data_IF_423596809505
#
_entry.id   IF_423596809505
#
_cell.length_a   1.000
_cell.length_b   1.000
_cell.length_c   1.000
_cell.angle_alpha   90.00
_cell.angle_beta   90.00
_cell.angle_gamma   90.00
#
_symmetry.space_group_name_H-M   'P 1'
#
loop_
_entity.id
_entity.type
_entity.pdbx_description
1 polymer ?
#
# COMPACT_ATOMS: atom_id res chain seq x y z
N UNK A 1 -58.61 11.72 51.91
CA UNK A 1 -58.94 11.11 52.66
C UNK A 1 -58.46 9.53 52.88
N UNK A 2 -56.96 9.53 52.99
CA UNK A 2 -56.75 8.95 54.53
C UNK A 2 -56.43 7.36 55.30
N UNK A 3 -56.00 7.08 55.81
CA UNK A 3 -54.18 7.21 56.62
C UNK A 3 -53.86 5.77 56.66
N UNK A 4 -52.61 5.29 56.77
CA UNK A 4 -51.21 6.22 56.79
C UNK A 4 -50.30 4.68 56.46
N UNK A 5 -48.77 5.07 56.28
CA UNK A 5 -47.70 5.18 57.34
C UNK A 5 -47.78 5.35 59.08
N UNK A 6 -46.39 4.96 59.14
CA UNK A 6 -44.58 4.85 58.63
C UNK A 6 -43.90 4.17 60.04
N UNK A 7 -42.81 4.38 60.00
CA UNK A 7 -41.78 3.84 60.95
C UNK A 7 -41.54 3.05 60.48
N UNK A 8 -39.91 2.11 60.42
CA UNK A 8 -38.95 2.83 60.10
C UNK A 8 -37.91 3.62 61.96
N UNK A 9 -36.77 2.50 62.17
CA UNK A 9 -35.48 3.01 62.73
C UNK A 9 -34.53 1.54 62.48
N UNK A 10 -33.44 0.95 62.35
CA UNK A 10 -32.07 2.00 62.26
C UNK A 10 -31.30 2.16 63.67
N UNK A 11 -29.91 2.11 63.32
CA UNK A 11 -28.63 1.49 64.06
C UNK A 11 -28.42 0.08 64.76
N UNK A 12 -27.47 -0.65 64.32
CA UNK A 12 -25.86 -0.46 64.37
C UNK A 12 -25.53 -1.02 65.43
N UNK A 13 -24.30 -1.48 65.77
CA UNK A 13 -23.35 -2.04 66.40
C UNK A 13 -22.47 -2.56 66.23
N UNK A 14 -20.85 -2.71 66.07
CA UNK A 14 -19.89 -4.00 65.02
C UNK A 14 -19.58 -4.02 66.13
N UNK A 15 -18.78 -5.72 65.98
CA UNK A 15 -17.76 -5.77 66.28
C UNK A 15 -16.89 -7.19 65.66
N UNK A 16 -16.28 -6.53 64.80
CA UNK A 16 -14.97 -7.70 63.75
C UNK A 16 -14.94 -8.93 64.46
N UNK A 17 -14.65 -10.05 64.08
CA UNK A 17 -13.66 -11.06 64.22
C UNK A 17 -13.28 -11.47 62.05
N UNK A 18 -12.59 -11.86 61.98
CA UNK A 18 -11.81 -11.82 60.69
C UNK A 18 -12.18 -13.21 60.25
N UNK A 19 -13.08 -12.95 58.76
CA UNK A 19 -13.16 -14.29 57.84
C UNK A 19 -11.51 -14.61 56.90
N UNK A 20 -11.13 -15.55 57.30
CA UNK A 20 -9.77 -16.28 56.64
C UNK A 20 -10.29 -16.91 55.37
N UNK A 21 -10.85 -15.96 54.50
CA UNK A 21 -10.84 -16.61 52.97
C UNK A 21 -9.98 -16.78 52.47
N UNK A 22 -9.51 -17.94 53.02
CA UNK A 22 -8.12 -18.69 51.68
C UNK A 22 -8.97 -18.09 50.37
N UNK A 23 -7.39 -17.11 49.83
CA UNK A 23 -7.63 -16.99 48.23
C UNK A 23 -6.76 -17.69 47.85
N UNK A 24 -7.67 -19.07 47.56
CA UNK A 24 -7.07 -20.02 46.13
C UNK A 24 -6.63 -18.95 44.75
N UNK A 25 -5.76 -18.10 44.64
CA UNK A 25 -5.22 -17.75 43.91
C UNK A 25 -5.44 -18.62 42.66
N UNK A 26 -6.79 -19.16 41.93
CA UNK A 26 -6.68 -20.03 40.82
C UNK A 26 -6.12 -18.69 39.56
N UNK A 27 -4.30 -19.51 39.08
CA UNK A 27 -3.56 -19.16 38.09
C UNK A 27 -4.62 -19.38 36.69
N UNK A 28 -4.80 -18.27 36.62
CA UNK A 28 -5.85 -17.88 35.24
C UNK A 28 -4.44 -18.36 34.08
N UNK A 29 -4.16 -19.59 33.83
CA UNK A 29 -3.38 -19.71 32.49
C UNK A 29 -3.74 -19.23 31.26
N UNK A 30 -2.62 -17.87 31.10
CA UNK A 30 -3.27 -16.99 29.69
C UNK A 30 -3.05 -18.23 28.60
N UNK A 31 -4.14 -18.50 28.02
CA UNK A 31 -4.01 -19.58 26.87
C UNK A 31 -4.08 -19.08 25.62
N UNK A 32 -3.31 -17.94 25.40
CA UNK A 32 -3.96 -17.14 24.32
C UNK A 32 -3.06 -17.56 22.92
N UNK A 33 -4.17 -18.02 22.09
CA UNK A 33 -4.44 -18.72 21.20
C UNK A 33 -3.73 -18.41 20.19
N UNK A 34 -2.29 -18.21 19.85
CA UNK A 34 -1.60 -17.62 19.07
C UNK A 34 -0.06 -17.80 18.48
N UNK A 35 0.57 -18.10 17.65
CA UNK A 35 0.04 -18.43 16.44
C UNK A 35 0.44 -19.47 15.71
N UNK A 36 -0.08 -20.31 14.52
CA UNK A 36 0.06 -21.38 13.55
C UNK A 36 0.79 -20.16 12.59
N UNK A 37 2.01 -20.18 12.18
CA UNK A 37 2.25 -19.79 10.72
C UNK A 37 2.08 -21.22 9.87
N UNK A 38 1.34 -20.87 8.55
CA UNK A 38 0.73 -22.47 7.50
C UNK A 38 2.29 -23.27 7.14
N UNK A 39 3.34 -23.72 7.98
CA UNK A 39 3.63 -24.45 7.65
C UNK A 39 3.70 -25.97 7.56
N UNK A 40 4.10 -26.87 6.39
CA UNK A 40 4.02 -28.48 6.69
C UNK A 40 4.36 -29.02 8.10
N UNK A 41 3.57 -30.01 8.44
CA UNK A 41 4.12 -30.93 9.86
C UNK A 41 4.42 -30.29 10.69
N UNK A 42 4.20 -31.12 12.08
CA UNK A 42 4.15 -29.90 13.45
C UNK A 42 5.10 -30.66 14.29
N UNK A 43 5.41 -29.65 15.63
CA UNK A 43 6.28 -29.79 16.82
C UNK A 43 5.43 -29.14 17.30
N UNK A 44 4.80 -29.05 18.88
CA UNK A 44 3.66 -27.77 19.02
C UNK A 44 4.48 -27.53 20.89
N UNK A 45 5.00 -27.09 20.68
CA UNK A 45 6.61 -26.39 21.60
C UNK A 45 6.89 -24.70 20.97
N UNK A 46 6.40 -24.03 21.67
CA UNK A 46 6.80 -22.75 22.18
C UNK A 46 7.96 -21.81 22.00
N UNK A 47 8.41 -22.47 20.12
CA UNK A 47 9.86 -21.61 19.22
C UNK A 47 9.43 -20.35 19.10
N UNK A 48 9.14 -19.56 19.99
CA UNK A 48 9.62 -17.79 20.77
C UNK A 48 9.33 -16.99 19.75
N UNK A 49 8.33 -15.82 19.94
CA UNK A 49 8.36 -14.89 19.34
C UNK A 49 10.04 -13.70 18.96
N UNK A 50 10.91 -14.31 19.82
CA UNK A 50 12.26 -13.92 20.00
C UNK A 50 12.90 -14.59 18.70
N UNK A 51 12.15 -15.91 18.47
CA UNK A 51 13.74 -16.62 17.71
C UNK A 51 12.68 -16.02 15.88
N UNK A 52 11.48 -15.61 15.98
CA UNK A 52 11.07 -15.05 14.97
C UNK A 52 11.67 -13.93 14.58
N UNK A 53 11.67 -13.38 15.94
CA UNK A 53 12.44 -11.80 15.46
C UNK A 53 13.95 -11.71 15.16
N UNK A 54 14.73 -12.43 15.83
CA UNK A 54 15.96 -12.78 15.49
C UNK A 54 16.31 -13.35 14.00
N UNK A 55 15.27 -14.13 13.67
CA UNK A 55 15.08 -14.39 11.96
C UNK A 55 15.28 -13.20 11.16
N UNK A 56 14.14 -12.47 11.55
CA UNK A 56 13.58 -11.33 10.81
C UNK A 56 14.69 -10.08 11.10
N UNK A 57 15.30 -9.61 12.10
CA UNK A 57 15.88 -8.89 12.50
C UNK A 57 17.70 -9.59 11.23
N UNK A 58 18.31 -10.84 11.11
CA UNK A 58 19.31 -11.74 9.78
C UNK A 58 18.76 -11.22 8.61
N UNK A 59 17.65 -11.64 8.46
CA UNK A 59 16.76 -11.47 6.97
C UNK A 59 16.32 -10.15 6.78
N UNK A 60 16.10 -9.28 7.44
CA UNK A 60 16.05 -7.46 7.02
C UNK A 60 17.02 -6.54 7.54
N UNK A 61 18.09 -7.45 7.67
CA UNK A 61 19.37 -6.57 7.89
C UNK A 61 19.50 -5.84 8.91
N UNK A 62 18.26 -6.10 10.34
CA UNK A 62 17.77 -5.06 11.27
C UNK A 62 18.66 -4.81 12.55
N UNK A 63 19.10 -3.72 13.04
CA UNK A 63 20.23 -3.51 13.98
C UNK A 63 19.56 -1.98 14.69
N UNK A 64 19.56 -2.65 16.11
CA UNK A 64 18.71 -1.32 17.23
C UNK A 64 19.74 -0.67 18.17
N UNK A 65 19.63 0.45 17.87
CA UNK A 65 20.65 1.03 18.98
C UNK A 65 21.29 1.25 20.23
N UNK A 66 20.05 0.93 20.96
CA UNK A 66 19.77 0.65 22.39
C UNK A 66 18.98 -0.62 23.05
N UNK A 67 18.93 -1.03 23.81
CA UNK A 67 17.99 -2.31 24.32
C UNK A 67 16.19 -1.95 24.57
N UNK A 68 16.48 -0.53 24.66
CA UNK A 68 15.10 0.10 24.98
C UNK A 68 14.42 -0.18 23.33
N UNK A 69 15.11 0.41 22.49
CA UNK A 69 14.85 -0.07 20.84
C UNK A 69 14.26 -0.79 20.66
N UNK A 70 15.26 -2.07 20.83
CA UNK A 70 15.00 -3.47 20.83
C UNK A 70 14.05 -3.93 21.18
N UNK A 71 13.47 -3.52 22.43
CA UNK A 71 12.25 -4.01 23.26
C UNK A 71 11.11 -3.54 22.50
N UNK A 72 11.59 -2.30 22.20
CA UNK A 72 9.98 -1.84 21.59
C UNK A 72 9.85 -2.00 20.30
N UNK A 73 10.52 -2.65 19.62
CA UNK A 73 10.51 -2.86 18.59
C UNK A 73 10.10 -4.46 18.06
N UNK A 74 10.54 -5.22 18.77
CA UNK A 74 10.16 -6.57 19.68
C UNK A 74 8.46 -6.76 19.89
N UNK A 75 8.03 -5.76 20.55
CA UNK A 75 6.27 -5.59 20.99
C UNK A 75 5.85 -4.88 19.46
N UNK A 76 6.53 -4.06 19.33
CA UNK A 76 5.72 -4.04 18.07
C UNK A 76 5.52 -4.77 17.03
N UNK A 77 6.67 -6.11 16.62
CA UNK A 77 6.73 -6.99 15.59
C UNK A 77 5.73 -8.02 16.56
N UNK A 78 5.97 -8.26 17.78
CA UNK A 78 4.90 -9.42 18.14
C UNK A 78 3.28 -8.56 17.71
N UNK A 79 3.04 -7.40 18.11
CA UNK A 79 1.72 -6.64 17.45
C UNK A 79 1.29 -6.96 15.88
N UNK A 80 2.46 -6.88 15.08
CA UNK A 80 2.61 -7.41 13.77
C UNK A 80 2.18 -8.25 13.24
N UNK A 81 3.58 -9.69 13.93
CA UNK A 81 2.75 -11.51 13.83
C UNK A 81 1.32 -11.17 13.91
N UNK A 82 0.91 -10.63 15.08
CA UNK A 82 -1.01 -10.79 15.69
C UNK A 82 -1.81 -10.09 14.26
N UNK A 83 -1.17 -9.31 13.82
CA UNK A 83 -2.12 -8.59 12.60
C UNK A 83 -1.99 -9.46 11.20
N UNK A 84 -0.69 -9.84 11.39
CA UNK A 84 -0.61 -10.83 9.65
C UNK A 84 -1.50 -11.75 10.05
N UNK A 85 -1.35 -13.11 11.02
CA UNK A 85 -2.70 -13.99 11.43
C UNK A 85 -4.20 -13.04 11.17
N UNK A 86 -4.41 -11.57 11.15
CA UNK A 86 -6.11 -11.75 11.15
C UNK A 86 -5.94 -11.47 9.50
N UNK A 87 -5.03 -10.48 8.79
CA UNK A 87 -4.98 -10.67 7.56
C UNK A 87 -4.90 -11.69 6.86
N UNK A 88 -4.41 -13.13 7.23
CA UNK A 88 -4.41 -14.07 6.79
C UNK A 88 -5.79 -14.86 6.95
N UNK A 89 -6.61 -14.77 8.00
CA UNK A 89 -7.69 -14.90 8.24
C UNK A 89 -8.76 -14.16 7.01
N UNK A 90 -8.86 -13.28 7.21
CA UNK A 90 -9.75 -12.08 6.49
C UNK A 90 -9.57 -12.26 4.80
N UNK A 91 -8.01 -12.56 4.23
CA UNK A 91 -7.67 -12.81 2.94
C UNK A 91 -7.00 -14.28 2.97
N UNK A 92 -7.87 -15.36 2.74
CA UNK A 92 -7.34 -16.75 2.28
C UNK A 92 -6.88 -17.31 1.29
N UNK A 93 -6.74 -16.29 0.06
CA UNK A 93 -6.15 -16.41 -0.85
C UNK A 93 -4.75 -16.10 -1.38
N UNK A 94 -4.52 -14.80 -0.71
CA UNK A 94 -2.82 -14.83 -0.72
C UNK A 94 -2.07 -15.05 0.71
N UNK A 95 -1.32 -15.24 0.90
CA UNK A 95 0.09 -15.35 2.05
C UNK A 95 0.17 -13.96 2.75
N UNK A 96 0.12 -14.37 4.13
CA UNK A 96 0.71 -13.61 4.84
C UNK A 96 1.13 -13.13 6.04
N UNK A 97 2.29 -12.57 6.36
CA UNK A 97 3.41 -13.16 6.94
C UNK A 97 4.37 -11.32 7.65
N UNK A 98 5.58 -11.78 7.78
CA UNK A 98 6.46 -11.15 8.32
C UNK A 98 6.83 -10.70 6.37
N UNK A 99 7.34 -9.04 6.97
CA UNK A 99 7.98 -8.21 6.16
C UNK A 99 9.10 -7.11 6.41
N UNK A 100 9.61 -6.60 5.24
CA UNK A 100 10.69 -5.68 6.14
C UNK A 100 9.56 -4.17 6.99
N UNK A 101 8.82 -4.41 7.10
CA UNK A 101 7.86 -3.28 8.17
C UNK A 101 7.04 -4.30 8.87
N UNK A 102 7.71 -5.58 9.66
CA UNK A 102 7.10 -5.75 10.95
C UNK A 102 7.83 -4.89 12.37
N UNK A 103 8.79 -4.12 12.08
CA UNK A 103 8.76 -4.03 13.38
C UNK A 103 8.62 -1.98 13.44
N UNK A 104 7.98 -2.03 12.56
CA UNK A 104 6.96 -0.68 12.11
C UNK A 104 5.08 -0.16 12.89
N UNK A 105 5.32 0.77 13.81
CA UNK A 105 3.75 1.11 14.35
C UNK A 105 3.03 1.51 12.80
N UNK A 106 2.51 1.20 12.84
CA UNK A 106 0.78 1.84 11.61
C UNK A 106 1.25 3.75 11.69
N UNK A 107 1.58 4.11 12.51
CA UNK A 107 2.04 5.93 12.87
C UNK A 107 3.28 5.67 11.48
N UNK A 108 4.04 4.80 11.97
CA UNK A 108 5.72 5.24 11.18
C UNK A 108 5.13 4.76 9.63
N UNK A 109 4.78 3.42 9.84
CA UNK A 109 4.04 3.03 7.97
C UNK A 109 3.52 3.48 7.37
N UNK A 110 2.54 4.41 7.95
CA UNK A 110 1.78 5.30 7.05
C UNK A 110 2.73 6.87 6.74
N UNK A 111 3.57 7.16 7.70
CA UNK A 111 4.36 8.16 7.23
C UNK A 111 5.41 8.08 7.04
N UNK A 112 5.94 6.64 6.46
CA UNK A 112 7.01 6.52 5.56
C UNK A 112 6.93 6.07 4.46
N UNK A 113 5.89 5.09 4.21
CA UNK A 113 5.89 4.19 3.36
C UNK A 113 4.29 4.71 2.10
N UNK A 114 3.80 5.21 2.86
CA UNK A 114 2.06 5.48 2.38
C UNK A 114 2.41 7.30 2.16
N UNK A 115 1.99 7.59 1.14
CA UNK A 115 1.58 9.13 0.41
C UNK A 115 1.09 9.43 -0.50
N UNK A 116 -0.32 9.01 -0.80
CA UNK A 116 -1.22 9.32 -1.52
C UNK A 116 -1.75 10.05 -0.93
N UNK A 117 -2.44 11.25 -1.31
CA UNK A 117 -3.36 12.18 -0.42
C UNK A 117 -4.98 12.49 -1.26
N UNK A 118 -5.77 12.43 -0.77
CA UNK A 118 -6.77 12.28 -1.06
C UNK A 118 -7.71 13.10 -2.57
N UNK A 119 -7.24 12.38 -3.52
CA UNK A 119 -8.27 13.12 -4.52
C UNK A 119 -9.91 13.12 -4.49
N UNK A 120 -9.92 14.47 -5.15
CA UNK A 120 -11.77 14.72 -4.98
C UNK A 120 -11.68 14.46 -6.94
N UNK A 121 -11.96 13.72 -7.54
CA UNK A 121 -12.03 14.10 -8.30
C UNK A 121 -12.96 15.08 -9.47
N UNK A 122 -12.59 15.71 -10.49
CA UNK A 122 -13.53 17.08 -10.58
C UNK A 122 -14.46 16.61 -11.45
N UNK A 123 -15.23 17.26 -11.57
CA UNK A 123 -16.90 16.69 -12.39
C UNK A 123 -16.52 16.67 -13.79
N UNK A 124 -15.56 17.88 -14.58
CA UNK A 124 -15.18 18.14 -15.91
C UNK A 124 -13.48 17.57 -15.87
N UNK A 125 -12.82 17.01 -14.70
CA UNK A 125 -11.66 16.40 -15.39
C UNK A 125 -11.33 15.53 -16.88
N UNK A 126 -10.57 15.89 -17.19
CA UNK A 126 -10.50 14.76 -18.69
C UNK A 126 -10.66 13.08 -18.72
N UNK A 127 -11.76 12.94 -18.83
CA UNK A 127 -12.06 11.56 -18.72
C UNK A 127 -11.27 10.94 -20.28
N UNK A 128 -10.64 9.77 -20.12
CA UNK A 128 -10.05 8.65 -21.18
C UNK A 128 -11.46 8.81 -22.39
N UNK A 129 -11.36 8.22 -22.94
CA UNK A 129 -12.06 8.30 -24.14
C UNK A 129 -12.52 6.84 -24.04
N UNK A 130 -14.01 6.63 -23.92
CA UNK A 130 -14.47 5.41 -23.97
C UNK A 130 -14.02 3.50 -25.15
N UNK A 131 -13.43 2.94 -24.87
CA UNK A 131 -12.85 1.75 -25.70
C UNK A 131 -13.56 0.74 -25.49
N UNK A 132 -13.13 0.14 -27.21
CA UNK A 132 -14.47 -1.24 -27.41
C UNK A 132 -13.02 -2.53 -26.32
N UNK A 133 -14.40 -3.22 -25.34
CA UNK A 133 -13.91 -3.96 -24.28
C UNK A 133 -13.98 -5.64 -24.98
N UNK A 134 -14.96 -5.40 -26.03
CA UNK A 134 -15.38 -6.89 -26.42
C UNK A 134 -14.26 -8.15 -26.91
N UNK A 135 -12.91 -8.08 -27.09
CA UNK A 135 -11.71 -8.46 -27.97
C UNK A 135 -10.27 -8.18 -27.00
N UNK A 136 -10.69 -7.80 -25.59
CA UNK A 136 -9.91 -8.27 -24.53
C UNK A 136 -8.97 -9.10 -24.42
N UNK A 137 -7.45 -9.73 -24.32
CA UNK A 137 -7.16 -10.84 -24.00
C UNK A 137 -7.39 -11.10 -22.25
N UNK A 138 -7.41 -12.47 -22.24
CA UNK A 138 -7.75 -12.89 -20.73
C UNK A 138 -6.60 -13.13 -19.79
N UNK A 139 -5.23 -12.74 -20.27
CA UNK A 139 -4.56 -12.45 -19.61
C UNK A 139 -3.46 -11.76 -20.30
N UNK A 140 -2.78 -10.61 -19.77
CA UNK A 140 -1.51 -9.17 -20.24
C UNK A 140 -1.03 -8.99 -19.22
N UNK A 141 0.27 -8.49 -19.28
CA UNK A 141 1.52 -7.89 -18.57
C UNK A 141 2.38 -7.33 -19.64
N UNK A 142 2.31 -6.02 -19.18
CA UNK A 142 3.18 -4.80 -19.59
C UNK A 142 4.84 -5.31 -19.76
N UNK A 143 5.56 -6.12 -18.52
CA UNK A 143 6.27 -6.39 -18.41
C UNK A 143 6.84 -7.65 -19.57
N UNK A 144 5.86 -8.61 -19.87
CA UNK A 144 6.16 -9.49 -21.14
C UNK A 144 6.51 -8.57 -22.38
N UNK A 145 6.03 -7.34 -22.08
CA UNK A 145 6.04 -6.69 -23.14
C UNK A 145 7.24 -5.29 -23.75
N UNK A 146 7.73 -4.98 -22.57
CA UNK A 146 8.98 -4.18 -22.27
C UNK A 146 8.83 -2.92 -21.58
N UNK A 147 7.43 -2.63 -22.11
CA UNK A 147 7.02 -1.15 -21.13
C UNK A 147 7.17 -1.12 -19.32
N UNK A 148 7.48 -1.65 -18.94
CA UNK A 148 7.79 -1.60 -17.32
C UNK A 148 9.52 -2.04 -17.11
N UNK A 149 9.90 -0.68 -16.29
CA UNK A 149 11.12 -0.60 -15.66
C UNK A 149 11.43 -1.09 -14.57
N UNK A 150 12.76 -1.61 -14.03
CA UNK A 150 12.68 -2.64 -12.17
C UNK A 150 12.17 -2.11 -11.39
N UNK A 151 12.20 -2.65 -10.32
CA UNK A 151 11.46 -2.09 -9.01
C UNK A 151 11.91 -1.27 -8.56
N UNK A 152 11.83 -0.10 -8.09
CA UNK A 152 12.27 0.99 -7.57
C UNK A 152 11.65 1.07 -5.75
N UNK A 153 12.76 1.68 -4.81
CA UNK A 153 12.10 1.47 -3.64
C UNK A 153 12.46 3.12 -3.12
N UNK A 154 11.10 3.12 -2.56
CA UNK A 154 10.94 4.93 -2.00
C UNK A 154 11.85 5.08 -0.74
N UNK A 155 12.30 3.96 -0.08
CA UNK A 155 12.69 3.96 1.25
C UNK A 155 11.57 4.88 2.07
N UNK A 156 12.00 5.59 3.17
CA UNK A 156 11.23 6.03 4.02
C UNK A 156 10.70 7.63 4.18
N UNK A 157 10.43 7.93 2.29
CA UNK A 157 9.85 8.74 1.83
C UNK A 157 8.28 8.91 1.71
N UNK A 158 7.24 9.18 1.74
CA UNK A 158 5.61 8.83 1.43
C UNK A 158 5.54 9.41 -0.12
N UNK A 159 6.57 9.50 -1.36
CA UNK A 159 6.66 9.60 -2.54
C UNK A 159 6.17 8.61 -3.61
N UNK A 160 5.00 7.50 -2.81
CA UNK A 160 4.39 6.85 -4.10
C UNK A 160 3.97 7.14 -5.09
N UNK A 161 3.57 8.88 -4.61
CA UNK A 161 2.73 8.92 -5.89
C UNK A 161 3.64 9.58 -6.85
N UNK A 162 5.04 9.55 -6.93
CA UNK A 162 5.79 10.25 -7.94
C UNK A 162 6.41 8.97 -8.76
N UNK A 163 6.48 7.28 -7.78
CA UNK A 163 6.87 6.43 -8.68
C UNK A 163 5.39 5.83 -9.33
N UNK A 164 4.22 5.98 -8.63
CA UNK A 164 3.72 5.59 -9.65
C UNK A 164 2.86 6.83 -11.21
N UNK A 165 3.43 8.15 -10.82
CA UNK A 165 3.15 9.32 -11.93
C UNK A 165 4.60 8.18 -13.02
N UNK A 166 5.81 8.24 -12.56
CA UNK A 166 7.04 8.21 -13.75
C UNK A 166 6.68 6.67 -14.24
N UNK A 167 6.17 5.88 -13.42
CA UNK A 167 6.18 4.35 -14.21
C UNK A 167 5.57 4.14 -15.20
N UNK A 168 4.11 5.14 -15.19
CA UNK A 168 3.26 5.20 -16.02
C UNK A 168 3.92 6.30 -16.92
N UNK A 169 4.40 7.38 -17.03
CA UNK A 169 5.20 8.19 -18.35
C UNK A 169 5.93 7.23 -18.79
N UNK A 170 7.03 6.68 -18.12
CA UNK A 170 8.05 5.25 -18.40
C UNK A 170 7.44 4.26 -19.62
N UNK A 171 6.54 3.45 -18.88
CA UNK A 171 5.54 3.09 -19.57
C UNK A 171 5.00 3.52 -21.32
N UNK A 172 4.09 4.84 -21.03
CA UNK A 172 3.66 5.40 -22.06
C UNK A 172 4.46 5.92 -23.33
N UNK A 173 5.92 6.18 -22.42
CA UNK A 173 6.82 6.69 -23.68
C UNK A 173 7.59 5.75 -24.53
N UNK A 174 8.05 4.64 -23.69
CA UNK A 174 8.26 3.04 -24.45
C UNK A 174 7.10 2.59 -25.53
N UNK A 175 5.51 3.26 -25.65
CA UNK A 175 5.14 2.52 -26.20
C UNK A 175 4.83 3.81 -27.76
N UNK A 176 5.17 5.11 -27.16
CA UNK A 176 5.29 6.38 -28.32
C UNK A 176 6.42 5.76 -29.27
N UNK A 177 7.64 5.51 -28.53
CA UNK A 177 9.41 5.55 -28.80
C UNK A 177 9.72 4.08 -29.18
N UNK A 178 9.14 3.41 -28.81
CA UNK A 178 10.22 1.88 -28.69
C UNK A 178 11.19 2.10 -27.47
N UNK A 179 11.43 3.65 -26.37
CA UNK A 179 12.58 3.55 -26.14
C UNK A 179 11.95 3.20 -24.40
N UNK A 180 12.80 2.70 -23.67
CA UNK A 180 11.91 2.38 -21.65
C UNK A 180 13.00 3.52 -21.41
N UNK A 181 12.62 4.49 -21.03
CA UNK A 181 13.55 5.18 -20.24
C UNK A 181 13.23 5.07 -18.56
N UNK A 182 14.38 5.12 -17.54
CA UNK A 182 13.94 5.24 -15.92
C UNK A 182 13.61 6.82 -15.70
N UNK A 183 12.53 7.27 -15.71
CA UNK A 183 12.52 8.70 -14.99
C UNK A 183 12.88 9.20 -13.23
N UNK A 184 13.28 10.44 -13.33
CA UNK A 184 13.32 10.83 -11.93
C UNK A 184 12.54 10.91 -11.64
N UNK A 185 11.68 10.05 -10.16
CA UNK A 185 10.73 10.38 -8.74
C UNK A 185 11.81 11.90 -8.26
N UNK A 186 12.94 12.25 -8.14
CA UNK A 186 13.02 12.58 -7.31
C UNK A 186 12.74 14.60 -7.43
N UNK A 187 13.01 14.55 -9.08
CA UNK A 187 12.45 16.37 -9.64
C UNK A 187 10.87 16.30 -9.23
N UNK A 188 10.15 15.68 -8.82
CA UNK A 188 8.77 15.27 -8.57
C UNK A 188 8.48 15.77 -6.72
N UNK A 189 9.80 15.11 -6.32
CA UNK A 189 9.81 15.11 -4.71
C UNK A 189 10.20 16.40 -4.04
N UNK A 190 11.02 16.87 -4.99
CA UNK A 190 11.90 18.09 -4.97
C UNK A 190 11.30 19.50 -5.56
N UNK A 191 10.50 19.16 -6.89
CA UNK A 191 10.00 20.79 -7.69
C UNK A 191 8.81 20.74 -7.82
N UNK A 192 8.09 19.58 -7.54
CA UNK A 192 6.50 19.48 -7.71
C UNK A 192 5.36 20.26 -6.12
N UNK A 193 4.74 21.30 -6.50
CA UNK A 193 4.12 21.76 -5.35
C UNK A 193 2.48 22.18 -6.20
N UNK A 194 2.20 21.73 -7.22
CA UNK A 194 0.99 21.66 -7.95
C UNK A 194 -0.40 21.30 -7.47
N UNK A 195 -1.24 21.98 -7.16
CA UNK A 195 -2.47 21.83 -6.47
C UNK A 195 -3.63 21.46 -6.81
N UNK A 196 -4.18 20.17 -6.26
CA UNK A 196 -5.76 19.67 -6.62
C UNK A 196 -6.65 20.99 -6.45
N UNK A 197 -7.13 21.37 -7.26
CA UNK A 197 -8.34 22.84 -7.62
C UNK A 197 -9.10 22.86 -6.84
N UNK A 198 -9.91 21.38 -6.49
CA UNK A 198 -11.15 20.63 -6.13
C UNK A 198 -10.87 21.05 -4.41
N UNK A 199 -9.74 20.72 -3.76
CA UNK A 199 -9.49 20.38 -2.44
C UNK A 199 -8.43 21.64 -1.80
N UNK A 200 -8.31 23.06 -1.81
CA UNK A 200 -7.68 24.14 -1.56
C UNK A 200 -6.24 23.37 -0.08
N UNK A 201 -5.60 23.39 -0.41
CA UNK A 201 -4.17 22.47 0.34
C UNK A 201 -3.69 21.22 -0.11
N UNK A 202 -4.62 20.82 -0.70
CA UNK A 202 -4.26 19.59 -0.90
C UNK A 202 -2.90 19.12 -2.39
N UNK A 203 -1.73 20.31 -2.31
CA UNK A 203 -0.78 20.41 -3.19
C UNK A 203 0.44 19.19 -2.83
N UNK A 204 0.75 19.38 -3.82
CA UNK A 204 2.17 18.02 -3.83
C UNK A 204 3.15 18.36 -3.31
N UNK A 205 3.86 17.56 -2.46
CA UNK A 205 4.44 17.68 -1.21
C UNK A 205 5.65 16.90 -0.79
N UNK A 206 6.39 16.66 -1.93
CA UNK A 206 7.66 15.77 -1.47
C UNK A 206 7.30 14.10 -1.12
N UNK A 207 7.99 14.28 0.62
CA UNK A 207 7.98 13.10 0.80
C UNK A 207 6.49 13.22 2.49
N UNK A 208 5.65 14.36 2.23
CA UNK A 208 4.32 14.10 2.83
C UNK A 208 3.47 14.20 1.76
N UNK A 209 3.53 13.04 0.73
CA UNK A 209 2.44 13.05 -0.28
C UNK A 209 2.25 14.06 -1.31
N UNK A 210 1.37 13.05 -2.15
CA UNK A 210 0.66 14.07 -3.73
C UNK A 210 -0.47 13.17 -4.72
N UNK A 211 -0.51 14.14 -5.27
CA UNK A 211 -1.60 12.63 -6.46
C UNK A 211 -1.01 12.81 -7.92
N UNK A 212 -0.88 11.55 -8.61
CA UNK A 212 -0.51 11.77 -10.04
C UNK A 212 -1.20 12.48 -10.99
N UNK A 213 -2.19 12.96 -10.98
CA UNK A 213 -2.67 13.61 -11.78
C UNK A 213 -2.29 15.30 -11.33
N UNK A 214 -2.47 15.68 -10.43
CA UNK A 214 -1.37 16.81 -10.09
C UNK A 214 0.29 16.79 -10.74
N UNK A 215 0.87 15.59 -10.56
CA UNK A 215 2.12 15.27 -11.26
C UNK A 215 2.35 15.59 -12.74
N UNK A 216 1.14 14.99 -13.04
CA UNK A 216 1.11 14.89 -14.86
C UNK A 216 0.78 16.45 -14.95
N UNK A 217 0.36 17.87 -14.45
CA UNK A 217 0.46 18.48 -14.61
C UNK A 217 1.15 19.38 -14.45
N UNK A 218 2.10 19.09 -13.46
CA UNK A 218 3.64 19.69 -13.19
C UNK A 218 4.42 19.35 -14.18
N UNK A 219 4.50 17.82 -14.28
CA UNK A 219 5.05 17.47 -15.87
C UNK A 219 5.60 18.08 -16.88
N UNK A 220 3.49 18.53 -17.44
CA UNK A 220 3.31 19.68 -18.62
C UNK A 220 3.72 20.91 -18.40
N UNK A 221 3.31 21.54 -17.34
CA UNK A 221 4.39 22.95 -16.91
C UNK A 221 5.22 22.99 -16.90
N UNK A 222 6.34 21.89 -16.40
CA UNK A 222 7.52 21.79 -16.67
C UNK A 222 8.12 21.97 -17.80
N UNK A 223 7.69 20.70 -18.68
CA UNK A 223 7.56 20.57 -20.06
C UNK A 223 8.67 19.57 -20.21
N UNK A 224 8.51 18.43 -19.19
CA UNK A 224 8.85 17.62 -18.87
C UNK A 224 10.01 16.88 -17.98
N UNK A 225 10.24 15.54 -17.49
CA UNK A 225 11.31 15.16 -16.76
C UNK A 225 12.17 14.75 -17.01
N UNK A 226 13.35 14.43 -16.01
CA UNK A 226 14.74 14.36 -16.31
C UNK A 226 14.68 12.86 -15.79
N UNK A 227 16.33 12.51 -16.79
CA UNK A 227 16.51 11.01 -16.10
C UNK A 227 16.67 10.79 -14.74
N UNK A 228 16.38 9.19 -13.95
CA UNK A 228 16.58 9.19 -13.19
C UNK A 228 18.88 8.94 -13.05
N UNK A 229 19.17 9.13 -13.92
CA UNK A 229 20.68 8.98 -13.67
C UNK A 229 20.96 10.51 -13.87
N UNK A 230 20.24 11.79 -14.06
CA UNK A 230 21.15 12.34 -14.06
C UNK A 230 20.24 13.79 -13.10
N UNK A 231 19.13 13.22 -12.57
CA UNK A 231 18.35 13.77 -11.25
C UNK A 231 17.69 12.19 -10.13
N UNK A 232 19.37 11.64 -9.28
CA UNK A 232 19.29 10.72 -8.97
C UNK A 232 18.30 10.87 -7.62
N UNK A 233 17.91 9.58 -6.97
CA UNK A 233 16.67 9.51 -6.03
C UNK A 233 17.46 9.23 -4.64
N UNK A 234 16.98 10.17 -4.08
CA UNK A 234 17.44 10.18 -2.30
C UNK A 234 16.66 9.73 -1.02
N UNK A 235 15.19 9.77 -0.97
CA UNK A 235 14.22 9.26 -0.39
C UNK A 235 13.92 10.61 0.42
N UNK A 236 14.77 11.95 0.03
CA UNK A 236 14.11 13.28 1.06
C UNK A 236 13.42 13.85 0.18
N UNK A 237 12.55 14.91 1.29
CA UNK A 237 12.39 16.00 0.50
C UNK A 237 12.83 17.43 1.17
N UNK A 238 14.25 17.05 1.53
CA UNK A 238 14.89 17.87 2.27
C UNK A 238 15.67 18.93 1.17
N UNK A 239 15.63 18.26 0.11
CA UNK A 239 16.64 19.04 -1.35
C UNK A 239 15.84 21.06 -1.63
N UNK A 240 16.54 21.62 -2.79
CA UNK A 240 15.92 22.03 -3.38
C UNK A 240 16.05 21.44 -4.74
N UNK A 241 14.84 21.71 -5.81
CA UNK A 241 14.51 21.79 -6.99
C UNK A 241 15.92 21.61 -7.46
N UNK A 242 16.27 21.00 -8.56
CA UNK A 242 17.44 21.09 -9.28
C UNK A 242 17.09 21.12 -10.97
N UNK A 243 15.94 21.37 -11.05
CA UNK A 243 15.59 20.44 -12.53
C UNK A 243 15.94 21.66 -13.29
N UNK A 244 16.92 20.64 -14.53
CA UNK A 244 17.98 21.40 -15.65
C UNK A 244 16.90 20.97 -17.09
N UNK A 245 15.99 21.79 -17.30
CA UNK A 245 15.03 22.06 -18.22
C UNK A 245 15.80 21.24 -19.73
N UNK A 246 17.27 21.58 -19.95
CA UNK A 246 18.11 21.09 -20.92
C UNK A 246 17.84 19.60 -20.89
N UNK A 247 17.94 18.90 -20.12
CA UNK A 247 17.97 17.32 -20.08
C UNK A 247 16.37 16.61 -19.88
N UNK A 248 15.83 16.96 -19.90
CA UNK A 248 14.37 16.70 -19.91
C UNK A 248 14.29 15.63 -21.32
N UNK A 249 13.88 14.61 -20.96
CA UNK A 249 14.21 13.19 -21.92
C UNK A 249 12.76 12.13 -22.05
N UNK A 250 11.67 12.85 -21.24
CA UNK A 250 10.11 12.41 -21.87
C UNK A 250 8.95 13.72 -20.89
N UNK A 251 8.67 14.10 -22.19
CA UNK A 251 7.29 15.26 -21.68
C UNK A 251 5.75 14.78 -21.58
N UNK A 252 4.76 14.99 -21.47
CA UNK A 252 3.50 15.15 -21.05
C UNK A 252 2.66 15.44 -22.46
N UNK A 253 2.06 14.70 -23.10
CA UNK A 253 1.30 15.65 -23.48
C UNK A 253 -0.24 16.02 -23.61
N UNK A 254 -0.99 14.92 -22.90
CA UNK A 254 -2.10 14.97 -22.03
C UNK A 254 -2.16 13.63 -21.07
N UNK A 255 -2.66 13.59 -20.51
CA UNK A 255 -3.54 12.78 -18.75
C UNK A 255 -5.10 13.02 -18.84
N UNK A 256 -5.51 11.54 -18.31
CA UNK A 256 -6.39 11.30 -18.58
C UNK A 256 -7.13 10.62 -17.28
N UNK A 257 -8.43 10.75 -16.64
CA UNK A 257 -9.05 9.85 -15.44
C UNK A 257 -9.90 8.59 -16.06
N UNK A 258 -9.62 7.33 -16.09
CA UNK A 258 -10.58 6.12 -16.62
C UNK A 258 -11.25 5.89 -15.56
N UNK A 259 -12.27 5.25 -16.66
CA UNK A 259 -13.55 5.11 -15.94
C UNK A 259 -13.33 4.37 -14.86
N UNK A 260 -13.88 4.52 -13.58
CA UNK A 260 -14.24 3.23 -12.60
C UNK A 260 -14.31 1.75 -13.12
N UNK A 261 -15.01 1.42 -14.28
CA UNK A 261 -15.26 0.52 -15.08
C UNK A 261 -14.16 -0.17 -15.16
N UNK A 262 -13.83 -2.02 -14.50
CA UNK A 262 -12.76 -2.77 -14.97
C UNK A 262 -12.46 -3.33 -16.53
N UNK A 263 -13.10 -3.21 -17.05
CA UNK A 263 -13.20 -3.32 -18.59
C UNK A 263 -12.41 -2.26 -19.40
N UNK A 264 -13.26 -1.26 -19.11
CA UNK A 264 -12.35 0.39 -19.44
C UNK A 264 -11.14 0.38 -19.10
N UNK A 265 -10.89 0.05 -17.78
CA UNK A 265 -9.30 -0.01 -17.05
C UNK A 265 -8.22 -1.31 -17.90
N UNK A 266 -8.58 -2.29 -18.68
CA UNK A 266 -8.46 -3.22 -18.83
C UNK A 266 -7.87 -2.69 -20.07
N UNK A 267 -8.92 -1.89 -21.35
CA UNK A 267 -9.13 -1.54 -22.08
C UNK A 267 -7.98 -0.49 -21.98
N UNK A 268 -7.83 -0.01 -21.39
CA UNK A 268 -6.89 1.86 -21.19
C UNK A 268 -5.92 0.75 -20.84
N UNK A 269 -5.71 0.11 -19.48
CA UNK A 269 -3.97 -0.50 -19.78
C UNK A 269 -3.29 -1.45 -21.07
N UNK A 270 -4.20 -1.96 -21.83
CA UNK A 270 -3.67 -2.94 -23.04
C UNK A 270 -3.83 -1.50 -23.99
N UNK A 271 -4.72 -0.80 -24.15
CA UNK A 271 -4.33 0.61 -25.23
C UNK A 271 -3.14 1.26 -25.15
N UNK A 272 -2.70 2.09 -23.51
CA UNK A 272 -1.95 3.09 -23.43
C UNK A 272 -1.17 2.94 -22.27
N UNK A 273 -0.52 1.83 -22.03
CA UNK A 273 0.58 1.42 -21.16
C UNK A 273 0.10 1.47 -20.01
N UNK A 274 0.88 1.34 -18.91
CA UNK A 274 0.59 0.81 -17.38
C UNK A 274 0.30 2.17 -16.74
N UNK A 275 -1.28 2.03 -15.91
CA UNK A 275 -1.66 2.98 -15.50
C UNK A 275 -1.64 3.45 -13.96
N UNK A 276 -1.37 4.60 -13.47
CA UNK A 276 -1.45 5.22 -12.18
C UNK A 276 -2.40 4.82 -11.65
N UNK A 277 -2.71 4.35 -10.28
CA UNK A 277 -3.52 3.60 -9.81
C UNK A 277 -3.58 3.95 -7.72
N UNK A 278 -4.53 4.19 -7.63
CA UNK A 278 -4.69 4.43 -6.01
C UNK A 278 -5.02 3.02 -5.31
N UNK A 279 -4.79 2.76 -4.10
CA UNK A 279 -5.02 1.94 -3.22
C UNK A 279 -5.14 2.15 -1.66
N UNK A 280 -5.53 1.06 -1.30
CA UNK A 280 -5.51 1.08 0.46
C UNK A 280 -4.43 0.03 0.29
N UNK A 281 -3.70 0.34 1.21
CA UNK A 281 -2.29 -0.79 1.11
C UNK A 281 -2.22 -1.25 2.72
N UNK A 282 -3.36 -1.48 3.36
CA UNK A 282 -3.48 -2.04 5.04
C UNK A 282 -2.67 -3.33 4.73
N UNK A 283 -3.56 -4.25 3.74
CA UNK A 283 -2.93 -5.52 3.65
C UNK A 283 -1.70 -5.53 3.10
N UNK A 284 -1.02 -5.13 2.11
CA UNK A 284 0.16 -5.00 1.24
C UNK A 284 1.25 -5.02 2.49
N UNK A 285 1.03 -3.96 3.76
CA UNK A 285 1.65 -3.95 4.70
C UNK A 285 2.77 -5.76 4.96
N UNK A 286 1.23 -6.38 5.43
CA UNK A 286 1.80 -7.97 5.85
C UNK A 286 2.16 -9.33 4.49
N UNK A 287 2.14 -8.34 3.28
CA UNK A 287 1.57 -9.35 1.89
C UNK A 287 3.18 -10.34 1.62
N UNK A 288 3.04 -11.22 1.21
CA UNK A 288 4.12 -12.05 1.04
C UNK A 288 3.92 -12.75 -0.58
N UNK A 289 2.94 -12.97 -1.04
CA UNK A 289 2.60 -13.37 -2.19
C UNK A 289 1.43 -14.13 -2.45
N UNK A 290 1.20 -14.37 -4.00
CA UNK A 290 0.00 -14.76 -3.81
C UNK A 290 -1.94 -14.15 -4.65
N UNK A 291 -2.69 -14.02 -4.82
CA UNK A 291 -3.68 -13.46 -5.05
C UNK A 291 -4.24 -12.79 -4.21
N UNK A 292 -4.10 -11.61 -3.53
CA UNK A 292 -5.07 -10.81 -2.40
C UNK A 292 -6.30 -11.21 -2.82
N UNK A 293 -7.33 -11.70 -1.95
CA UNK A 293 -8.90 -11.22 -2.22
C UNK A 293 -9.60 -11.04 -0.59
N UNK A 294 -8.97 -9.82 0.15
CA UNK A 294 -9.90 -9.45 1.79
C UNK A 294 -11.34 -9.40 1.53
N UNK A 295 -11.75 -9.91 2.56
CA UNK A 295 -13.46 -9.98 2.52
C UNK A 295 -14.13 -8.35 2.85
N UNK A 296 -13.23 -7.92 3.50
CA UNK A 296 -13.27 -6.33 4.17
C UNK A 296 -11.77 -5.52 3.48
N UNK A 297 -11.78 -4.22 2.75
CA UNK A 297 -10.96 -3.61 2.57
C UNK A 297 -12.05 -1.88 2.32
N UNK A 298 -11.32 -1.70 3.12
CA UNK A 298 -11.50 -0.11 2.98
C UNK A 298 -11.31 0.62 1.85
N UNK A 299 -12.29 1.92 0.96
CA UNK A 299 -11.74 2.31 -0.29
C UNK A 299 -11.01 4.16 0.36
N UNK A 300 -10.94 3.59 1.19
CA UNK A 300 -9.60 5.30 1.69
C UNK A 300 -8.42 5.15 1.19
N UNK A 301 -8.25 5.70 -0.08
CA UNK A 301 -6.84 4.98 -0.80
C UNK A 301 -5.75 6.22 0.26
N UNK A 302 -4.70 5.64 0.09
CA UNK A 302 -3.58 6.16 0.47
C UNK A 302 -2.16 5.55 0.10
N UNK A 303 -2.16 4.99 -0.71
CA UNK A 303 -0.90 4.56 -1.35
C UNK A 303 -0.94 4.71 -3.02
N UNK A 304 0.05 4.99 -3.45
CA UNK A 304 0.01 5.30 -4.71
C UNK A 304 1.03 4.35 -5.41
N UNK A 305 -0.05 3.50 -6.84
CA UNK A 305 0.98 1.94 -7.13
C UNK A 305 0.74 1.84 -8.89
N UNK A 306 1.38 1.27 -9.70
CA UNK A 306 1.28 1.14 -11.12
C UNK A 306 0.76 -0.40 -11.52
N UNK A 307 -0.68 -0.26 -12.20
CA UNK A 307 -0.73 -1.50 -12.59
C UNK A 307 -0.55 -1.54 -14.06
N UNK A 308 0.27 -2.39 -13.84
CA UNK A 308 1.21 -3.40 -15.26
C UNK A 308 -0.15 -4.24 -16.12
N UNK A 309 -0.88 -4.91 -15.39
CA UNK A 309 -1.28 -6.25 -16.38
C UNK A 309 -2.27 -6.83 -15.17
N UNK A 310 -2.86 -7.94 -16.27
CA UNK A 310 -4.33 -8.75 -15.39
C UNK A 310 -3.84 -10.06 -15.82
N UNK A 311 -4.71 -11.23 -14.86
CA UNK A 311 -4.64 -12.41 -15.00
C UNK A 311 -6.19 -13.09 -14.81
N UNK A 312 -6.64 -13.77 -15.49
CA UNK A 312 -7.56 -14.86 -15.46
C UNK A 312 -7.43 -15.69 -14.22
N UNK A 313 -6.72 -16.28 -14.36
CA UNK A 313 -6.27 -18.26 -13.36
C UNK A 313 -5.51 -17.66 -12.31
N UNK A 314 -5.62 -16.61 -11.62
CA UNK A 314 -5.17 -16.51 -10.14
C UNK A 314 -5.77 -17.65 -9.38
N UNK A 315 -3.84 -18.99 -9.22
CA UNK A 315 -4.04 -19.85 -7.90
C UNK A 315 -4.56 -19.59 -6.34
N UNK A 316 -5.39 -19.35 -5.93
CA UNK A 316 -5.80 -19.31 -4.56
C UNK A 316 -5.85 -20.29 -3.97
N UNK A 317 -4.61 -20.93 -3.41
CA UNK A 317 -4.26 -22.77 -2.72
C UNK A 317 -5.92 -23.34 -1.82
N UNK A 318 -6.66 -22.06 -1.17
CA UNK A 318 -7.46 -22.07 -0.22
C UNK A 318 -9.01 -22.29 -0.77
N UNK A 319 -8.87 -21.98 -1.89
CA UNK A 319 -10.33 -21.54 -2.51
C UNK A 319 -10.39 -22.81 -4.07
N UNK A 320 -9.38 -23.66 -3.94
CA UNK A 320 -9.61 -24.52 -5.40
C UNK A 320 -10.08 -23.84 -6.29
N UNK A 321 -10.35 -22.38 -7.19
CA UNK A 321 -10.77 -21.90 -7.93
C UNK A 321 -9.72 -20.43 -8.31
N UNK A 322 -9.92 -20.45 -9.62
CA UNK A 322 -9.08 -19.04 -10.21
C UNK A 322 -9.48 -18.10 -10.02
N UNK A 323 -9.07 -17.13 -9.64
CA UNK A 323 -9.67 -15.62 -9.39
C UNK A 323 -8.82 -14.67 -10.05
N UNK A 324 -9.64 -13.74 -11.21
CA UNK A 324 -9.15 -12.45 -12.27
C UNK A 324 -8.44 -11.67 -11.28
N UNK A 325 -7.06 -11.01 -11.59
CA UNK A 325 -6.95 -10.44 -10.47
C UNK A 325 -5.90 -9.19 -11.36
N UNK A 326 -5.87 -7.98 -11.09
CA UNK A 326 -4.77 -6.82 -11.51
C UNK A 326 -3.38 -6.58 -11.09
N UNK A 327 -1.96 -6.85 -11.81
CA UNK A 327 -0.83 -6.99 -11.71
C UNK A 327 -0.35 -5.63 -11.08
N UNK A 328 0.11 -5.71 -10.16
CA UNK A 328 0.58 -4.07 -9.45
C UNK A 328 1.90 -4.02 -9.15
N UNK A 329 2.91 -3.08 -9.97
CA UNK A 329 4.31 -2.67 -9.27
C UNK A 329 4.13 -1.81 -8.24
N UNK A 330 4.92 -1.87 -7.20
CA UNK A 330 4.68 -1.30 -6.24
C UNK A 330 6.61 -0.52 -5.95
N UNK A 331 6.61 0.60 -4.96
CA UNK A 331 7.62 1.16 -4.81
C UNK A 331 8.40 0.67 -3.70
N UNK A 332 7.99 -0.37 -3.25
CA UNK A 332 8.91 -1.18 -2.17
C UNK A 332 10.55 -1.75 -2.48
N UNK A 333 10.81 -1.24 -3.51
CA UNK A 333 11.78 -2.63 -3.35
C UNK A 333 11.64 -4.22 -3.95
N UNK A 334 12.73 -4.70 -4.53
CA UNK A 334 11.65 -6.43 -5.34
C UNK A 334 12.24 -7.37 -3.61
N UNK A 335 12.39 -6.87 -2.49
CA UNK A 335 12.92 -7.80 -1.70
C UNK A 335 11.21 -7.32 -0.89
N UNK A 336 10.13 -7.24 -1.45
CA UNK A 336 8.71 -6.92 -0.38
C UNK A 336 8.13 -7.77 -1.78
N UNK A 337 6.84 -8.48 -1.44
CA UNK A 337 5.89 -8.91 -2.02
C UNK A 337 6.09 -10.31 -2.68
N UNK A 338 5.82 -10.18 -4.21
CA UNK A 338 6.57 -10.91 -5.47
C UNK A 338 7.23 -9.93 -6.53
N UNK A 339 8.22 -10.30 -5.57
CA UNK A 339 9.54 -9.16 -6.36
C UNK A 339 9.33 -7.99 -6.52
N UNK A 340 8.79 -7.50 -5.59
CA UNK A 340 8.66 -5.67 -5.37
C UNK A 340 6.79 -6.09 -6.37
N UNK A 341 6.07 -7.12 -6.33
CA UNK A 341 4.70 -6.74 -7.50
C UNK A 341 3.72 -7.73 -6.14
N UNK A 342 2.73 -6.91 -6.52
CA UNK A 342 1.40 -7.42 -5.68
C UNK A 342 0.24 -7.56 -6.31
N UNK A 343 -0.18 -8.69 -6.37
CA UNK A 343 -1.44 -9.34 -7.18
C UNK A 343 -3.05 -9.22 -6.37
N UNK A 344 -3.68 -8.76 -6.62
CA UNK A 344 -5.20 -8.25 -6.02
C UNK A 344 -6.04 -8.37 -7.12
N UNK A 345 -7.34 -9.29 -6.61
CA UNK A 345 -8.64 -9.60 -6.62
C UNK A 345 -9.22 -8.37 -7.91
N UNK A 346 -9.28 -8.94 -9.22
CA UNK A 346 -10.30 -8.32 -10.05
C UNK A 346 -12.15 -8.44 -10.19
N UNK A 347 -12.80 -7.95 -10.50
CA UNK A 347 -14.08 -8.01 -10.37
C UNK A 347 -15.32 -7.53 -9.34
N UNK A 348 -14.42 -6.38 -8.69
CA UNK A 348 -15.11 -5.89 -7.33
C UNK A 348 -14.64 -4.61 -6.27
N UNK A 349 -13.41 -4.28 -7.02
CA UNK A 349 -13.09 -2.85 -6.55
C UNK A 349 -12.80 -3.03 -5.30
N UNK A 350 -11.46 -3.79 -4.64
CA UNK A 350 -11.11 -4.63 -3.52
C UNK A 350 -9.77 -3.31 -3.49
N UNK A 351 -9.80 -2.70 -1.61
CA UNK A 351 -9.18 -2.07 -1.37
C UNK A 351 -9.09 -0.98 -1.96
N UNK A 352 -9.90 -0.65 -2.39
CA UNK A 352 -10.29 0.64 -3.63
C UNK A 352 -9.70 0.89 -5.04
N UNK A 353 -8.95 -0.51 -5.46
CA UNK A 353 -8.13 -0.47 -6.56
C UNK A 353 -8.84 0.52 -7.60
N UNK A 354 -9.81 0.14 -7.77
CA UNK A 354 -10.68 0.94 -9.44
C UNK A 354 -11.43 2.19 -9.38
N UNK A 355 -11.02 3.07 -7.84
CA UNK A 355 -11.47 4.19 -7.65
C UNK A 355 -10.80 5.58 -7.94
N UNK A 356 -9.22 5.43 -8.19
CA UNK A 356 -8.63 6.41 -8.87
C UNK A 356 -7.83 5.88 -9.79
N UNK A 357 -7.93 5.91 -11.23
CA UNK A 357 -6.98 5.43 -11.75
C UNK A 357 -6.89 6.42 -13.16
N UNK A 358 -5.33 6.67 -13.53
CA UNK A 358 -5.21 7.66 -14.34
C UNK A 358 -4.50 7.23 -15.23
N UNK A 359 -4.42 7.15 -16.74
CA UNK A 359 -3.65 6.99 -18.11
C UNK A 359 -3.02 8.29 -18.31
N UNK A 360 -1.67 7.83 -19.00
CA UNK A 360 -0.88 9.26 -19.29
C UNK A 360 -0.76 9.27 -20.94
N UNK A 361 -0.43 10.18 -22.05
CA UNK A 361 0.20 10.14 -22.92
C UNK A 361 1.20 11.10 -23.19
N UNK A 362 2.61 10.47 -23.54
CA UNK A 362 3.71 10.70 -23.30
C UNK A 362 3.56 11.78 -25.05
N UNK A 363 5.24 12.45 -24.73
CA UNK A 363 5.91 12.90 -25.92
C UNK A 363 7.20 13.16 -25.64
N UNK A 364 8.15 12.66 -26.88
CA UNK A 364 9.32 13.08 -27.15
C UNK A 364 9.81 14.56 -26.96
#
# INVERSE_FOLDING_TARGET
MDRSNLLALLLLSLLSSTLAFTITVVETKDDDPLIRQVVSDGDDHLLNAEHHFTNFKKEFGKTYATQEEHDFRFAIFKSNLRRARRHQKLDPSAVHGVTKFSDLTAGEFRRKFLGLRRLRLPADAHKAPILPTNDLPADFDWRDHGAVTPVKDQGSCGSCWAFSTTGALEGAHFLETGDLLSLSEQQLVDCDHECDPEERGACDSGCNGGLMTTAYEYTFKAGGLELEKDYPYTGTDRGSCKFDKSKVAASVSNFSVVSLDEDQIAANLVKHGPLSVGINAIFMQTYVGGVSCPYICGKHLDHGVLLVGYGSAGFAPIRLKEKPYWVIKNSWGEGWGEQGYYKICRGRNVCGVDSMVSTVAALH
#
